data_IF_856917922835
#
_entry.id   IF_856917922835
#
_cell.length_a   1.000
_cell.length_b   1.000
_cell.length_c   1.000
_cell.angle_alpha   90.00
_cell.angle_beta   90.00
_cell.angle_gamma   90.00
#
_symmetry.space_group_name_H-M   'P 1'
#
loop_
_entity.id
_entity.type
_entity.pdbx_description
1 polymer ?
#
# COMPACT_ATOMS: atom_id res chain seq x y z
N UNK A 1 -32.33 -5.62 -6.16
CA UNK A 1 -31.44 -4.55 -7.16
C UNK A 1 -31.85 -3.39 -7.00
N UNK A 2 -31.24 -1.91 -6.90
CA UNK A 2 -31.06 -1.03 -6.11
C UNK A 2 -30.62 -0.27 -7.33
N UNK A 3 -31.20 0.86 -7.48
CA UNK A 3 -30.25 2.25 -8.06
C UNK A 3 -29.59 2.82 -7.08
N UNK A 4 -28.08 3.03 -7.01
CA UNK A 4 -27.49 3.74 -6.31
C UNK A 4 -26.51 4.65 -7.10
N UNK A 5 -26.33 6.05 -6.60
CA UNK A 5 -25.30 6.63 -6.68
C UNK A 5 -24.05 6.79 -5.98
N UNK A 6 -22.90 6.91 -6.57
CA UNK A 6 -21.77 6.82 -6.08
C UNK A 6 -21.25 8.14 -5.94
N UNK A 7 -20.61 9.08 -5.47
CA UNK A 7 -20.36 10.62 -5.44
C UNK A 7 -19.04 10.22 -5.70
N UNK A 8 -17.95 10.67 -6.46
CA UNK A 8 -16.38 11.04 -6.88
C UNK A 8 -16.18 9.22 -7.20
N UNK A 9 -15.04 9.54 -8.52
CA UNK A 9 -14.64 8.74 -8.99
C UNK A 9 -13.34 8.81 -8.99
N UNK A 10 -12.79 8.84 -7.50
CA UNK A 10 -11.58 8.11 -7.26
C UNK A 10 -11.40 6.81 -6.75
N UNK A 11 -10.02 6.63 -6.29
CA UNK A 11 -10.17 4.79 -5.93
C UNK A 11 -11.08 4.13 -5.44
N UNK A 12 -11.37 4.84 -3.86
CA UNK A 12 -12.59 4.29 -3.24
C UNK A 12 -14.08 4.54 -3.66
N UNK A 13 -14.19 5.47 -4.30
CA UNK A 13 -15.76 5.56 -5.23
C UNK A 13 -16.04 4.65 -6.37
N UNK A 14 -14.77 4.57 -7.22
CA UNK A 14 -14.60 3.45 -8.19
C UNK A 14 -14.71 2.05 -7.63
N UNK A 15 -13.93 1.28 -6.50
CA UNK A 15 -14.01 0.20 -5.65
C UNK A 15 -14.98 -0.19 -5.47
N UNK A 16 -15.80 0.70 -4.82
CA UNK A 16 -17.76 0.68 -4.02
C UNK A 16 -18.26 0.77 -5.65
N UNK A 17 -18.30 1.25 -6.53
CA UNK A 17 -18.86 0.92 -7.88
C UNK A 17 -18.85 -0.76 -8.39
N UNK A 18 -17.90 -1.13 -8.79
CA UNK A 18 -17.69 -1.77 -8.73
C UNK A 18 -18.16 -3.17 -8.45
N UNK A 19 -18.13 -3.15 -6.78
CA UNK A 19 -18.73 -4.37 -6.38
C UNK A 19 -19.97 -4.41 -5.98
N UNK A 20 -20.69 -3.24 -6.29
CA UNK A 20 -21.87 -2.64 -5.96
C UNK A 20 -23.00 -3.28 -7.23
N UNK A 21 -21.98 -3.06 -8.20
CA UNK A 21 -22.66 -3.38 -9.83
C UNK A 21 -22.26 -5.05 -9.70
N UNK A 22 -21.36 -5.41 -9.65
CA UNK A 22 -21.30 -6.97 -9.33
C UNK A 22 -22.03 -7.51 -8.83
N UNK A 23 -22.75 -7.30 -7.50
CA UNK A 23 -23.87 -7.50 -6.03
C UNK A 23 -25.08 -7.40 -7.33
N UNK A 24 -25.08 -6.93 -8.72
CA UNK A 24 -26.48 -6.84 -9.60
C UNK A 24 -27.22 -5.64 -8.91
N UNK A 25 -26.56 -4.53 -8.32
CA UNK A 25 -26.73 -3.67 -8.39
C UNK A 25 -26.88 -2.54 -9.45
N UNK A 26 -27.83 -1.35 -10.15
CA UNK A 26 -27.79 -0.36 -11.03
C UNK A 26 -26.91 0.92 -10.72
N UNK A 27 -25.38 0.91 -11.05
CA UNK A 27 -24.95 2.02 -10.56
C UNK A 27 -24.37 3.28 -11.28
N UNK A 28 -24.59 4.59 -10.81
CA UNK A 28 -23.81 5.91 -11.18
C UNK A 28 -23.05 6.16 -10.48
N UNK A 29 -21.79 6.84 -11.19
CA UNK A 29 -20.84 7.56 -10.34
C UNK A 29 -21.02 9.10 -11.02
N UNK A 30 -20.69 9.92 -9.80
CA UNK A 30 -20.86 11.44 -10.27
C UNK A 30 -19.65 11.86 -10.13
N UNK A 31 -18.66 12.50 -10.66
CA UNK A 31 -17.50 13.28 -10.72
C UNK A 31 -17.61 14.55 -10.80
N UNK A 32 -16.87 15.79 -10.06
CA UNK A 32 -17.30 16.78 -10.04
C UNK A 32 -15.97 17.58 -11.06
N UNK A 33 -14.67 16.65 -11.13
CA UNK A 33 -13.73 16.92 -12.43
C UNK A 33 -14.22 16.69 -13.60
N UNK A 34 -13.15 16.96 -14.40
CA UNK A 34 -13.55 16.79 -16.09
C UNK A 34 -12.74 15.42 -15.87
N UNK A 35 -11.73 14.40 -14.99
CA UNK A 35 -11.59 13.73 -15.52
C UNK A 35 -11.53 12.53 -14.23
N UNK A 36 -11.47 10.77 -14.11
CA UNK A 36 -11.61 10.40 -12.90
C UNK A 36 -10.10 9.82 -12.46
N UNK A 37 -10.20 9.08 -11.12
CA UNK A 37 -9.22 8.74 -10.61
C UNK A 37 -8.84 8.96 -9.23
N UNK A 38 -9.46 10.59 -9.04
CA UNK A 38 -8.81 11.63 -7.86
C UNK A 38 -7.46 11.89 -7.92
N UNK A 39 -7.08 11.89 -6.48
CA UNK A 39 -5.85 11.54 -5.86
C UNK A 39 -4.74 10.63 -6.77
N UNK A 40 -4.76 9.55 -7.48
CA UNK A 40 -4.30 8.84 -9.27
C UNK A 40 -3.92 9.97 -10.39
N UNK A 41 -3.92 11.09 -9.89
CA UNK A 41 -4.13 11.85 -11.10
C UNK A 41 -2.46 12.11 -12.08
N UNK A 42 -2.47 12.07 -13.45
CA UNK A 42 -1.29 12.82 -14.10
C UNK A 42 -1.42 13.90 -14.56
N UNK A 43 -0.25 14.83 -14.89
CA UNK A 43 0.10 15.63 -15.09
C UNK A 43 0.80 15.83 -16.66
N UNK A 44 0.19 16.17 -17.80
CA UNK A 44 0.45 15.94 -18.60
C UNK A 44 1.04 17.61 -19.72
N UNK A 45 2.43 17.53 -20.06
CA UNK A 45 2.78 18.85 -20.54
C UNK A 45 3.85 18.36 -21.73
N UNK A 46 3.97 18.93 -22.76
CA UNK A 46 4.97 19.02 -23.82
C UNK A 46 5.32 17.47 -24.39
N UNK A 47 4.21 16.40 -24.34
CA UNK A 47 4.67 14.83 -24.33
C UNK A 47 5.26 14.29 -23.21
N UNK A 48 5.31 14.80 -22.04
CA UNK A 48 5.87 14.42 -20.51
C UNK A 48 4.47 14.37 -19.63
N UNK A 49 4.74 12.96 -19.10
CA UNK A 49 3.80 12.75 -17.95
C UNK A 49 4.27 12.60 -16.60
N UNK A 50 3.47 13.51 -15.57
CA UNK A 50 4.09 13.21 -14.00
C UNK A 50 3.13 12.88 -13.72
N UNK A 51 3.06 12.04 -12.70
CA UNK A 51 2.33 11.40 -11.70
C UNK A 51 2.42 12.53 -11.11
N UNK A 52 1.25 13.23 -10.02
CA UNK A 52 0.72 14.31 -9.10
C UNK A 52 0.06 13.61 -8.09
N UNK A 53 0.13 12.74 -7.83
CA UNK A 53 -0.07 11.73 -6.82
C UNK A 53 0.72 10.52 -6.45
N UNK A 54 0.22 9.07 -5.96
CA UNK A 54 1.06 8.43 -5.96
C UNK A 54 2.13 7.78 -7.26
N UNK A 55 3.51 7.47 -7.23
CA UNK A 55 3.98 7.17 -8.70
C UNK A 55 4.31 5.75 -8.11
N UNK A 56 3.85 5.21 -7.29
CA UNK A 56 4.10 3.25 -7.44
C UNK A 56 2.78 2.87 -6.92
N UNK A 57 2.63 1.71 -7.11
CA UNK A 57 1.50 0.76 -7.31
C UNK A 57 2.17 -0.14 -6.50
N UNK A 58 1.17 -0.05 -5.07
CA UNK A 58 1.76 -0.34 -3.46
C UNK A 58 0.67 -1.17 -3.29
N UNK A 59 0.98 -2.64 -2.89
CA UNK A 59 -0.48 -3.66 -2.31
C UNK A 59 -1.20 -4.07 -3.50
N UNK A 60 -0.31 -4.55 -4.71
CA UNK A 60 -1.17 -5.50 -5.83
C UNK A 60 -2.02 -5.98 -5.59
N UNK A 61 -1.85 -6.93 -4.82
CA UNK A 61 -3.12 -8.12 -4.43
C UNK A 61 -4.44 -7.59 -4.01
N UNK A 62 -4.54 -6.44 -3.60
CA UNK A 62 -5.67 -5.95 -2.84
C UNK A 62 -6.62 -5.56 -4.58
N UNK A 63 -5.92 -4.73 -5.44
CA UNK A 63 -6.36 -5.14 -6.31
C UNK A 63 -6.37 -5.77 -7.59
N UNK A 64 -5.76 -7.28 -7.20
CA UNK A 64 -5.95 -8.17 -8.12
C UNK A 64 -7.20 -9.10 -7.52
N UNK A 65 -7.12 -8.91 -5.98
CA UNK A 65 -8.73 -9.51 -5.92
C UNK A 65 -9.94 -8.60 -6.05
N UNK A 66 -9.69 -7.29 -6.23
CA UNK A 66 -10.93 -6.63 -6.95
C UNK A 66 -11.16 -7.22 -7.58
N UNK A 67 -10.19 -7.07 -9.19
CA UNK A 67 -10.58 -7.40 -10.17
C UNK A 67 -10.95 -8.75 -10.56
N UNK A 68 -10.14 -10.08 -9.68
CA UNK A 68 -10.94 -11.47 -10.30
C UNK A 68 -11.77 -11.51 -9.40
N UNK A 69 -12.20 -11.18 -8.55
CA UNK A 69 -13.72 -11.29 -7.72
C UNK A 69 -14.66 -10.74 -8.74
N UNK A 70 -14.42 -9.69 -9.02
CA UNK A 70 -15.77 -8.76 -9.74
C UNK A 70 -15.60 -8.94 -11.69
N UNK A 71 -14.91 -9.95 -11.82
CA UNK A 71 -14.62 -10.01 -13.31
C UNK A 71 -13.34 -10.82 -14.22
N UNK A 72 -12.46 -9.26 -14.73
CA UNK A 72 -11.45 -10.38 -15.65
C UNK A 72 -10.21 -9.76 -14.31
N UNK A 73 -9.00 -10.93 -14.38
CA UNK A 73 -8.06 -10.75 -13.53
C UNK A 73 -7.13 -9.50 -14.26
N UNK A 74 -6.30 -8.67 -12.89
CA UNK A 74 -6.00 -6.87 -13.27
C UNK A 74 -5.07 -7.44 -14.11
N UNK A 75 -3.75 -8.44 -14.37
CA UNK A 75 -2.69 -8.69 -15.10
C UNK A 75 -3.40 -8.90 -16.42
N UNK A 76 -4.76 -9.12 -16.88
CA UNK A 76 -4.96 -8.64 -18.32
C UNK A 76 -5.46 -7.45 -18.68
N UNK A 77 -5.34 -6.54 -17.91
CA UNK A 77 -5.37 -5.39 -18.54
C UNK A 77 -4.76 -4.50 -18.12
N UNK A 78 -3.32 -4.53 -17.41
CA UNK A 78 -2.65 -3.42 -17.07
C UNK A 78 -1.32 -4.42 -16.78
N UNK A 79 -0.27 -3.61 -17.78
CA UNK A 79 1.07 -4.79 -17.59
C UNK A 79 1.95 -4.31 -16.09
N UNK A 80 2.13 -4.70 -15.07
CA UNK A 80 2.55 -3.93 -13.76
C UNK A 80 3.93 -4.56 -13.97
N UNK A 81 5.24 -3.81 -13.65
CA UNK A 81 6.69 -4.22 -13.79
C UNK A 81 7.10 -4.30 -12.46
N UNK A 82 7.75 -4.55 -12.06
CA UNK A 82 8.41 -4.60 -10.65
C UNK A 82 9.67 -3.16 -11.30
N UNK A 83 9.81 -2.11 -10.08
CA UNK A 83 10.85 -1.02 -10.26
C UNK A 83 12.30 -1.69 -9.76
N UNK A 84 13.23 -1.35 -10.65
CA UNK A 84 14.53 -1.96 -10.26
C UNK A 84 15.68 -1.03 -10.90
N UNK A 85 16.44 -0.23 -9.82
CA UNK A 85 16.40 -0.80 -8.31
C UNK A 85 15.39 -0.07 -7.84
N UNK A 86 14.44 -0.27 -6.75
CA UNK A 86 13.64 0.08 -6.14
C UNK A 86 13.69 1.15 -5.79
N UNK A 87 15.01 1.84 -4.54
CA UNK A 87 15.61 3.02 -4.47
C UNK A 87 17.00 3.00 -4.89
N UNK A 88 17.76 3.89 -4.48
CA UNK A 88 18.56 4.45 -4.74
C UNK A 88 18.92 5.38 -3.54
N UNK A 89 19.96 5.57 -2.65
CA UNK A 89 20.05 6.35 -1.36
C UNK A 89 21.53 6.57 -1.50
N UNK A 90 21.82 8.27 -1.66
CA UNK A 90 23.09 8.69 -1.23
C UNK A 90 23.02 9.15 0.59
N UNK A 91 24.43 9.20 0.67
CA UNK A 91 24.37 10.11 2.24
C UNK A 91 25.15 10.93 2.08
N UNK A 92 25.29 11.93 3.02
CA UNK A 92 26.35 13.18 2.88
C UNK A 92 27.73 12.22 2.82
N UNK A 93 28.16 11.35 3.89
CA UNK A 93 29.59 10.48 3.71
C UNK A 93 29.87 10.35 2.50
N UNK A 94 28.73 9.92 1.51
CA UNK A 94 29.74 9.74 0.16
C UNK A 94 29.31 7.88 0.07
N UNK A 95 28.52 7.81 1.13
CA UNK A 95 28.04 6.13 1.07
C UNK A 95 26.81 6.54 0.26
N UNK A 96 26.72 4.96 -0.50
CA UNK A 96 25.49 4.73 -1.35
C UNK A 96 25.03 3.05 -1.48
N UNK A 97 23.83 2.71 -1.66
CA UNK A 97 22.75 1.59 -1.52
C UNK A 97 22.10 1.93 -3.07
N UNK A 98 21.62 0.90 -3.29
CA UNK A 98 20.93 0.58 -4.29
C UNK A 98 20.39 -0.73 -3.96
N UNK A 99 18.92 -0.52 -3.44
CA UNK A 99 18.05 -1.37 -3.27
C UNK A 99 16.91 -2.15 -4.07
N UNK A 100 16.82 -3.20 -4.17
CA UNK A 100 16.25 -3.69 -4.77
C UNK A 100 14.71 -3.82 -4.71
N UNK A 101 13.73 -4.02 -5.65
CA UNK A 101 12.59 -3.32 -5.06
C UNK A 101 11.22 -4.06 -4.48
N UNK A 102 11.40 -5.88 -4.96
CA UNK A 102 10.56 -6.58 -4.40
C UNK A 102 10.97 -7.64 -3.26
N UNK A 103 12.60 -8.12 -3.17
CA UNK A 103 13.30 -9.31 -2.87
C UNK A 103 13.57 -8.52 -1.44
N UNK A 104 13.00 -8.60 -0.02
CA UNK A 104 13.24 -8.46 1.45
C UNK A 104 14.46 -9.06 1.66
N UNK A 105 15.34 -9.99 0.89
CA UNK A 105 16.63 -10.55 1.10
C UNK A 105 17.50 -9.95 0.53
N UNK A 106 17.37 -9.46 -0.82
CA UNK A 106 18.43 -8.93 -1.47
C UNK A 106 18.27 -7.42 -0.87
N UNK A 107 17.47 -6.91 -0.25
CA UNK A 107 17.61 -5.42 0.18
C UNK A 107 18.30 -5.56 1.48
N UNK A 108 17.96 -6.13 2.55
CA UNK A 108 19.11 -7.02 3.71
C UNK A 108 20.49 -6.83 3.24
N UNK A 109 20.93 -7.76 2.08
CA UNK A 109 22.19 -7.98 1.60
C UNK A 109 22.83 -6.66 1.06
N UNK A 110 21.80 -6.10 -0.06
CA UNK A 110 22.28 -4.64 -0.26
C UNK A 110 22.99 -3.40 0.94
N UNK A 111 21.84 -3.20 1.86
CA UNK A 111 21.96 -2.59 3.30
C UNK A 111 23.53 -3.16 3.94
N UNK A 112 23.34 -4.24 4.34
CA UNK A 112 24.89 -4.74 4.98
C UNK A 112 25.86 -4.54 3.77
N UNK A 113 26.17 -4.80 2.42
CA UNK A 113 26.98 -4.01 1.76
C UNK A 113 27.44 -2.78 1.63
N UNK A 114 26.65 -1.86 1.53
CA UNK A 114 26.47 -0.28 2.06
C UNK A 114 26.96 -0.30 2.80
N UNK A 115 26.31 -0.50 4.23
CA UNK A 115 26.86 0.10 5.40
C UNK A 115 27.47 -0.82 6.07
N UNK A 116 28.19 -1.80 6.24
CA UNK A 116 28.62 -2.73 6.69
C UNK A 116 28.22 -3.01 8.46
N UNK A 117 29.12 -3.26 9.03
CA UNK A 117 28.72 -3.91 10.24
C UNK A 117 27.54 -5.03 10.66
N UNK A 118 26.66 -4.83 11.38
CA UNK A 118 25.22 -5.75 11.65
C UNK A 118 23.94 -5.11 10.77
N UNK A 119 24.32 -4.05 9.86
CA UNK A 119 23.46 -3.35 9.33
C UNK A 119 22.35 -4.75 8.20
N UNK A 120 22.93 -6.09 8.33
CA UNK A 120 21.80 -6.89 7.72
C UNK A 120 21.14 -7.52 8.49
N UNK A 121 21.60 -7.48 9.37
CA UNK A 121 20.87 -8.21 10.52
C UNK A 121 20.50 -7.52 11.53
N UNK A 122 20.33 -6.31 11.63
CA UNK A 122 19.52 -5.29 12.10
C UNK A 122 18.09 -4.85 11.29
N UNK A 123 18.37 -4.50 9.94
CA UNK A 123 17.43 -4.95 8.98
C UNK A 123 16.06 -5.82 8.91
N UNK A 124 16.64 -7.46 8.73
CA UNK A 124 16.22 -8.53 8.63
C UNK A 124 15.67 -8.43 10.69
N UNK A 125 15.97 -7.77 11.47
CA UNK A 125 15.43 -8.26 12.76
C UNK A 125 14.11 -6.99 12.53
N UNK A 126 14.10 -5.58 12.59
CA UNK A 126 13.19 -4.73 11.86
C UNK A 126 12.11 -5.19 11.25
N UNK A 127 12.79 -5.69 10.22
CA UNK A 127 11.60 -6.25 8.79
C UNK A 127 10.65 -7.70 9.58
N UNK A 128 11.18 -8.45 10.57
CA UNK A 128 10.42 -9.07 11.29
C UNK A 128 9.41 -8.80 12.08
N UNK A 129 10.00 -8.00 12.53
CA UNK A 129 8.87 -6.81 13.95
C UNK A 129 8.28 -6.33 12.94
N UNK A 130 8.05 -5.46 11.49
CA UNK A 130 7.54 -5.09 10.92
C UNK A 130 6.31 -6.04 10.30
N UNK A 131 6.79 -7.41 10.25
CA UNK A 131 5.66 -8.51 9.55
C UNK A 131 4.61 -8.97 10.63
N UNK A 132 5.37 -8.81 11.82
CA UNK A 132 4.24 -9.09 13.40
C UNK A 132 3.40 -7.95 13.42
N UNK A 133 3.67 -6.71 13.38
CA UNK A 133 2.78 -6.05 13.67
C UNK A 133 1.80 -5.14 12.68
N UNK A 134 2.67 -6.11 11.38
CA UNK A 134 1.72 -5.83 9.77
C UNK A 134 0.20 -6.59 10.55
N UNK A 135 0.33 -7.74 10.75
CA UNK A 135 -0.47 -9.39 10.97
C UNK A 135 -1.46 -8.92 12.11
N UNK A 136 -0.94 -8.20 12.94
CA UNK A 136 -1.82 -7.45 14.29
C UNK A 136 -2.58 -6.00 13.82
N UNK A 137 -2.44 -5.22 12.67
CA UNK A 137 -2.95 -4.12 12.35
C UNK A 137 -3.80 -4.10 11.49
N UNK A 138 -3.12 -4.82 9.88
CA UNK A 138 -4.04 -5.17 9.17
C UNK A 138 -5.80 -5.36 9.16
N UNK A 139 -5.42 -6.12 9.88
CA UNK A 139 -7.23 -6.57 10.15
C UNK A 139 -7.83 -5.40 10.60
N UNK A 140 -8.00 -4.92 11.99
CA UNK A 140 -8.45 -3.74 12.22
C UNK A 140 -8.30 -2.76 11.21
N UNK A 141 -7.41 -1.85 10.79
CA UNK A 141 -6.91 -1.13 10.62
C UNK A 141 -7.31 -0.76 8.77
N UNK A 142 -6.96 -2.01 7.95
CA UNK A 142 -7.25 -1.54 6.47
C UNK A 142 -8.40 -2.70 5.89
N UNK A 143 -8.45 -3.56 6.84
CA UNK A 143 -10.19 -5.04 6.53
C UNK A 143 -10.90 -4.21 6.65
N UNK A 144 -11.60 -4.05 8.10
CA UNK A 144 -12.61 -3.41 9.00
C UNK A 144 -13.09 -1.93 8.97
N UNK A 145 -13.81 -1.94 8.97
CA UNK A 145 -14.34 -0.60 9.40
C UNK A 145 -14.27 -0.59 11.13
N UNK A 146 -13.58 0.76 11.18
CA UNK A 146 -13.16 1.39 13.01
C UNK A 146 -14.45 1.90 13.18
N UNK A 147 -15.49 1.59 14.09
CA UNK A 147 -16.52 1.86 14.77
C UNK A 147 -16.50 2.47 15.88
N UNK A 148 -15.38 1.99 16.65
CA UNK A 148 -15.12 2.73 18.19
C UNK A 148 -13.31 2.69 18.30
N UNK A 149 -12.79 3.49 19.13
CA UNK A 149 -11.62 3.53 19.68
C UNK A 149 -11.83 1.82 20.80
N UNK A 150 -12.89 1.45 20.79
CA UNK A 150 -12.72 -0.28 21.68
C UNK A 150 -12.54 -1.30 20.92
N UNK A 151 -12.73 -1.24 19.45
CA UNK A 151 -12.60 -2.34 18.55
C UNK A 151 -10.75 -2.66 18.58
N UNK A 152 -10.26 -1.58 18.80
CA UNK A 152 -9.01 -1.74 18.62
C UNK A 152 -8.54 -2.43 19.62
N UNK A 153 -8.79 -2.83 20.80
CA UNK A 153 -8.66 -3.50 22.23
C UNK A 153 -8.99 -4.96 21.84
N UNK A 154 -10.31 -5.23 21.31
CA UNK A 154 -10.65 -6.09 20.72
C UNK A 154 -9.57 -7.10 19.81
N UNK A 155 -8.54 -6.32 19.30
CA UNK A 155 -7.98 -6.76 18.19
C UNK A 155 -6.34 -6.87 18.92
N UNK A 156 -6.03 -6.35 20.11
CA UNK A 156 -4.71 -6.26 20.67
C UNK A 156 -5.18 -6.88 21.84
N UNK A 157 -4.77 -8.27 21.43
CA UNK A 157 -5.62 -9.56 22.72
C UNK A 157 -4.94 -9.90 23.65
N UNK A 158 -3.42 -9.68 23.88
CA UNK A 158 -1.55 -9.94 24.28
C UNK A 158 -1.68 -8.75 24.66
N UNK A 159 -0.90 -9.22 25.80
CA UNK A 159 0.01 -8.27 26.02
C UNK A 159 1.30 -7.48 25.27
N UNK A 160 1.80 -8.80 24.49
CA UNK A 160 2.53 -8.69 23.58
C UNK A 160 2.76 -8.11 22.11
N UNK A 161 1.28 -8.18 22.43
CA UNK A 161 0.31 -7.62 20.71
C UNK A 161 1.30 -5.93 21.03
N UNK A 162 0.57 -5.32 22.09
CA UNK A 162 0.47 -3.82 22.47
C UNK A 162 2.67 -3.63 22.18
N UNK A 163 2.90 -4.52 22.68
CA UNK A 163 5.08 -4.30 22.99
C UNK A 163 5.15 -4.35 21.01
N UNK A 164 4.47 -5.00 20.12
CA UNK A 164 4.90 -5.05 19.01
C UNK A 164 4.78 -3.86 17.94
N UNK A 165 3.48 -3.90 18.59
CA UNK A 165 2.92 -2.71 17.60
C UNK A 165 3.32 -1.24 17.95
N UNK A 166 3.80 -1.20 19.19
CA UNK A 166 4.54 -0.30 20.03
C UNK A 166 3.94 1.27 19.84
N UNK A 167 2.07 1.80 19.84
CA UNK A 167 2.17 2.76 19.55
C UNK A 167 2.35 3.89 20.15
N UNK A 168 2.81 4.27 21.37
CA UNK A 168 3.68 5.02 21.80
C UNK A 168 5.30 5.26 21.26
N UNK A 169 5.78 4.23 21.03
CA UNK A 169 7.30 4.71 20.27
C UNK A 169 7.45 5.21 19.04
N UNK A 170 8.47 6.44 18.69
CA UNK A 170 8.72 6.39 17.52
C UNK A 170 9.74 5.33 16.91
N UNK A 171 9.48 5.59 15.48
CA UNK A 171 10.50 4.75 14.21
C UNK A 171 11.61 4.89 14.34
N UNK A 172 12.14 5.85 15.01
CA UNK A 172 13.57 6.03 15.55
C UNK A 172 14.10 5.47 16.70
N UNK A 173 12.95 4.94 17.59
CA UNK A 173 13.23 4.64 19.18
C UNK A 173 13.31 2.74 19.19
N UNK A 174 12.58 2.77 18.13
CA UNK A 174 11.75 1.18 17.55
C UNK A 174 13.68 0.28 17.14
#
# INVERSE_FOLDING_TARGET
>A
MAKVAVVGAGMGGLSAAIRLQHAGHRVTVLEQSAHIGGKLAGFHRDGFVFDTGPSLFTLPAVYRDLFLTTGTALDDLVDLQPVEPGFSYHWADGTRAQLPGVDPAAVARALGAALGGAAEAEWNAFMRRAADAWHITRGPFLENALTSPLDLLRHLRRPSDIATVAPLTSLRTL
#
